data_IF_987349192853
#
_entry.id   IF_987349192853
#
_cell.length_a   1.000
_cell.length_b   1.000
_cell.length_c   1.000
_cell.angle_alpha   90.00
_cell.angle_beta   90.00
_cell.angle_gamma   90.00
#
_symmetry.space_group_name_H-M   'P 1'
#
loop_
_entity.id
_entity.type
_entity.pdbx_description
1 polymer ?
#
# COMPACT_ATOMS: atom_id res chain seq x y z
N UNK A 1 -12.83 15.54 16.02
CA UNK A 1 -12.08 15.29 17.16
C UNK A 1 -11.73 14.14 17.66
N UNK A 2 -12.01 12.96 16.09
CA UNK A 2 -11.42 12.05 16.26
C UNK A 2 -10.38 11.82 15.33
N UNK A 3 -9.21 11.33 15.82
CA UNK A 3 -7.99 11.41 15.20
C UNK A 3 -7.38 10.11 14.38
N UNK A 4 -7.87 8.91 15.36
CA UNK A 4 -7.45 7.46 14.89
C UNK A 4 -8.85 7.05 14.31
N UNK A 5 -8.36 6.31 13.66
CA UNK A 5 -9.48 4.93 12.91
C UNK A 5 -8.36 3.49 12.91
N UNK A 6 -9.42 2.71 13.40
CA UNK A 6 -9.30 1.28 13.81
C UNK A 6 -8.60 0.35 12.47
N UNK A 7 -7.65 -0.20 12.44
CA UNK A 7 -7.38 -0.92 10.96
C UNK A 7 -8.15 -2.27 10.98
N UNK A 8 -9.10 -2.26 10.08
CA UNK A 8 -9.63 -3.93 10.13
C UNK A 8 -8.86 -4.72 9.55
N UNK A 9 -7.80 -5.13 8.97
CA UNK A 9 -6.96 -5.90 8.74
C UNK A 9 -5.80 -6.07 10.31
N UNK A 10 -5.97 -5.54 10.80
CA UNK A 10 -4.60 -5.98 12.13
C UNK A 10 -4.87 -7.29 12.12
N UNK A 11 -3.81 -8.20 12.12
CA UNK A 11 -3.30 -9.24 12.83
C UNK A 11 -3.70 -10.21 11.52
N UNK A 12 -3.89 -11.07 11.72
CA UNK A 12 -3.77 -12.53 10.91
C UNK A 12 -4.26 -12.40 8.98
N UNK A 13 -5.28 -10.97 8.95
CA UNK A 13 -5.38 -10.80 7.56
C UNK A 13 -3.88 -10.27 7.07
N UNK A 14 -3.96 -9.11 7.77
CA UNK A 14 -2.64 -8.21 7.01
C UNK A 14 -1.42 -8.96 7.01
N UNK A 15 -1.06 -9.63 8.28
CA UNK A 15 0.11 -10.74 7.95
C UNK A 15 0.03 -11.09 6.45
N UNK A 16 -0.94 -12.16 5.86
CA UNK A 16 -0.94 -13.19 5.09
C UNK A 16 -1.30 -12.09 3.95
N UNK A 17 -1.64 -10.65 3.83
CA UNK A 17 -1.35 -10.47 2.54
C UNK A 17 -0.26 -9.58 2.27
N UNK A 18 0.24 -9.18 2.84
CA UNK A 18 1.91 -8.83 3.43
C UNK A 18 2.99 -9.70 3.16
N UNK A 19 2.76 -11.01 3.60
CA UNK A 19 3.58 -11.96 3.29
C UNK A 19 3.65 -12.12 1.55
N UNK A 20 2.28 -12.30 1.50
CA UNK A 20 1.59 -12.68 0.19
C UNK A 20 2.96 -11.88 -0.89
N UNK A 21 2.37 -10.31 -0.73
CA UNK A 21 2.79 -9.44 -1.87
C UNK A 21 4.35 -9.55 -1.70
N UNK A 22 4.69 -9.69 -0.43
CA UNK A 22 6.63 -9.73 -0.56
C UNK A 22 6.82 -10.78 -1.17
N UNK A 23 6.09 -12.04 -0.87
CA UNK A 23 6.76 -13.19 -1.58
C UNK A 23 6.38 -13.63 -3.08
N UNK A 24 5.23 -13.16 -3.36
CA UNK A 24 4.88 -13.63 -5.26
C UNK A 24 5.20 -12.18 -5.60
N UNK A 25 4.90 -11.25 -4.83
CA UNK A 25 4.87 -9.55 -5.61
C UNK A 25 5.78 -8.68 -6.02
N UNK A 26 6.92 -9.10 -5.69
CA UNK A 26 8.41 -8.07 -5.82
C UNK A 26 8.12 -6.82 -6.63
N UNK A 27 8.29 -7.41 -8.08
CA UNK A 27 7.60 -6.42 -9.15
C UNK A 27 7.17 -5.52 -8.60
N UNK A 28 5.91 -5.81 -8.63
CA UNK A 28 4.68 -4.51 -8.41
C UNK A 28 5.25 -3.46 -6.70
N UNK A 29 6.11 -4.13 -6.09
CA UNK A 29 6.50 -3.28 -4.85
C UNK A 29 7.35 -2.85 -5.43
N UNK A 30 8.47 -3.22 -6.49
CA UNK A 30 9.34 -2.08 -6.93
C UNK A 30 8.51 -1.13 -7.71
N UNK A 31 7.51 -1.30 -8.71
CA UNK A 31 6.83 -0.83 -9.41
C UNK A 31 6.04 0.54 -8.51
N UNK A 32 5.49 0.02 -7.59
CA UNK A 32 5.04 0.90 -6.24
C UNK A 32 6.39 2.52 -5.89
N UNK A 33 6.85 1.89 -5.96
CA UNK A 33 8.54 2.61 -5.66
C UNK A 33 9.05 3.73 -6.82
N UNK A 34 8.88 3.34 -8.28
CA UNK A 34 8.70 4.16 -9.05
C UNK A 34 7.70 5.08 -9.33
N UNK A 35 6.55 4.46 -9.16
CA UNK A 35 5.72 5.21 -9.25
C UNK A 35 5.28 6.26 -8.39
N UNK A 36 5.75 6.26 -7.03
CA UNK A 36 5.55 7.46 -6.12
C UNK A 36 6.98 8.18 -5.85
N UNK A 37 7.81 7.48 -6.61
CA UNK A 37 9.31 8.67 -6.67
C UNK A 37 9.68 8.24 -5.15
N UNK A 38 9.65 7.24 -4.83
CA UNK A 38 10.40 6.66 -3.49
C UNK A 38 11.83 6.15 -3.61
N UNK A 39 12.77 6.44 -2.69
CA UNK A 39 14.12 5.73 -3.02
C UNK A 39 14.35 4.82 -3.22
N UNK A 40 14.66 4.24 -4.08
CA UNK A 40 15.43 2.77 -4.61
C UNK A 40 16.64 2.45 -4.41
N UNK A 41 16.99 2.73 -3.45
CA UNK A 41 18.87 2.56 -2.35
C UNK A 41 18.44 1.21 -2.19
N UNK A 42 17.32 0.73 -1.85
CA UNK A 42 17.48 -0.97 -1.50
C UNK A 42 16.31 -1.48 -1.55
N UNK A 43 16.18 -2.55 -2.08
CA UNK A 43 14.64 -3.48 -2.24
C UNK A 43 13.60 -3.29 -1.41
N UNK A 44 12.35 -2.61 -1.56
CA UNK A 44 11.11 -2.29 -0.78
C UNK A 44 10.37 -3.71 -0.84
N UNK A 45 10.14 -3.60 0.64
CA UNK A 45 9.17 -4.77 1.30
C UNK A 45 7.79 -4.27 1.56
N UNK A 46 7.02 -4.49 1.39
CA UNK A 46 5.51 -4.04 2.01
C UNK A 46 5.61 -4.64 3.92
N UNK A 47 5.39 -3.51 4.63
CA UNK A 47 5.75 -4.02 6.23
C UNK A 47 4.16 -3.80 6.89
N UNK A 48 2.89 -2.97 6.41
CA UNK A 48 1.82 -3.21 6.68
C UNK A 48 0.95 -2.64 5.55
N UNK A 49 -0.66 -2.88 5.79
CA UNK A 49 -1.48 -2.44 5.23
C UNK A 49 -2.56 -1.94 6.30
N UNK A 50 -3.17 -0.61 6.18
CA UNK A 50 -4.45 -0.12 6.81
C UNK A 50 -5.67 -0.32 5.74
N UNK A 51 -6.53 0.67 6.07
CA UNK A 51 -7.69 0.95 5.17
C UNK A 51 -7.52 1.88 4.32
N UNK A 52 -6.62 2.83 4.74
CA UNK A 52 -6.37 4.08 3.83
C UNK A 52 -4.84 4.26 2.73
N UNK A 53 -4.27 2.81 3.14
CA UNK A 53 -2.53 2.88 2.33
C UNK A 53 -2.07 1.91 2.96
N UNK A 54 -0.90 1.84 2.54
CA UNK A 54 0.35 0.70 2.95
C UNK A 54 1.23 1.24 3.11
N UNK A 55 2.32 0.52 3.83
CA UNK A 55 4.06 0.80 4.26
C UNK A 55 4.53 -0.26 3.26
N UNK A 56 5.58 1.11 3.21
CA UNK A 56 6.80 0.07 2.31
C UNK A 56 7.91 0.71 3.38
N UNK A 57 8.65 -0.47 3.29
CA UNK A 57 10.16 0.00 3.74
C UNK A 57 11.31 -0.49 3.04
N UNK A 58 12.18 0.55 3.41
CA UNK A 58 13.48 1.00 2.25
C UNK A 58 14.23 1.18 3.48
N UNK A 59 14.87 0.23 2.89
CA UNK A 59 16.27 0.21 3.86
C UNK A 59 15.98 0.07 5.69
N UNK A 60 16.16 1.41 6.36
CA UNK A 60 15.47 1.14 7.78
C UNK A 60 14.20 2.50 7.66
N UNK A 61 14.06 3.27 6.57
CA UNK A 61 12.74 4.01 6.49
C UNK A 61 11.48 3.34 6.15
N UNK A 62 10.86 3.95 6.39
CA UNK A 62 9.46 3.76 6.48
C UNK A 62 8.45 4.79 5.80
N UNK A 63 7.78 4.29 4.25
CA UNK A 63 7.03 5.12 3.50
C UNK A 63 5.82 4.95 3.59
N UNK A 64 4.62 5.86 3.86
CA UNK A 64 2.72 5.82 3.74
C UNK A 64 2.99 5.79 2.60
N UNK A 65 2.05 5.28 1.79
CA UNK A 65 1.97 5.63 0.51
C UNK A 65 0.09 5.29 0.36
N UNK A 66 -0.97 6.30 -0.16
CA UNK A 66 -2.43 6.16 0.18
C UNK A 66 -2.83 5.65 -1.30
N UNK A 67 -3.91 4.39 -0.73
CA UNK A 67 -4.95 3.98 -1.52
C UNK A 67 -5.91 5.08 -2.49
N UNK A 68 -6.20 5.18 -3.66
CA UNK A 68 -7.15 6.20 -3.97
C UNK A 68 -8.50 6.38 -3.26
N UNK A 69 -9.13 5.24 -2.61
CA UNK A 69 -10.03 5.28 -1.81
C UNK A 69 -9.85 4.12 -0.64
N UNK A 70 -10.81 4.29 0.30
CA UNK A 70 -10.21 3.90 1.75
C UNK A 70 -11.65 1.95 1.31
N UNK A 71 -10.32 0.77 1.50
CA UNK A 71 -10.62 -0.41 1.45
C UNK A 71 -10.74 -0.73 3.01
N UNK A 72 -12.08 -1.65 2.66
CA UNK A 72 -12.66 -2.32 3.66
C UNK A 72 -12.97 -3.66 4.15
N UNK A 73 -12.40 -4.46 2.70
CA UNK A 73 -11.89 -5.71 2.72
C UNK A 73 -10.55 -6.06 2.33
N UNK A 74 -9.83 -7.28 2.16
CA UNK A 74 -9.13 -7.99 1.65
C UNK A 74 -9.01 -7.63 -0.04
N UNK A 75 -10.68 -8.14 -0.22
CA UNK A 75 -10.79 -7.98 -2.09
C UNK A 75 -10.54 -6.36 -2.31
N UNK A 76 -10.88 -5.46 -1.79
CA UNK A 76 -10.89 -3.62 -2.16
C UNK A 76 -9.52 -4.04 -2.22
N UNK A 77 -8.82 -4.17 -1.17
CA UNK A 77 -7.22 -4.02 -1.17
C UNK A 77 -6.20 -4.55 -2.59
N UNK A 78 -6.63 -5.62 -2.62
CA UNK A 78 -5.97 -6.69 -3.90
C UNK A 78 -6.28 -5.83 -5.21
N UNK A 79 -7.75 -5.23 -5.25
CA UNK A 79 -8.21 -4.64 -6.73
C UNK A 79 -7.33 -3.30 -6.77
N UNK A 80 -7.06 -2.62 -5.82
CA UNK A 80 -6.44 -1.22 -5.59
C UNK A 80 -5.03 -1.54 -6.24
N UNK A 81 -3.98 -2.23 -5.06
CA UNK A 81 -2.95 -2.72 -5.86
C UNK A 81 -3.06 -3.51 -6.77
N UNK A 82 -3.82 -4.21 -7.27
CA UNK A 82 -3.56 -4.91 -9.05
C UNK A 82 -3.89 -3.29 -9.77
N UNK A 83 -4.42 -2.40 -9.40
CA UNK A 83 -5.10 -1.31 -10.08
C UNK A 83 -3.13 -0.23 -10.04
N UNK A 84 -2.62 -0.28 -9.37
CA UNK A 84 -1.49 0.46 -8.97
C UNK A 84 -0.21 -0.31 -9.61
N UNK A 85 -0.43 -1.86 -9.68
CA UNK A 85 0.68 -2.87 -10.12
C UNK A 85 0.26 -2.20 -11.95
N UNK A 86 -0.27 -1.57 -12.22
CA UNK A 86 -0.74 -1.48 -13.85
C UNK A 86 -0.79 0.63 -14.29
N UNK A 87 -0.68 0.89 -12.98
CA UNK A 87 -1.10 2.58 -13.16
C UNK A 87 0.32 3.22 -13.71
N UNK A 88 0.41 4.13 -14.61
CA UNK A 88 1.32 4.92 -15.12
C UNK A 88 1.52 6.29 -14.06
N UNK A 89 0.68 6.51 -13.23
CA UNK A 89 0.89 7.69 -12.66
C UNK A 89 0.33 7.19 -11.51
N UNK A 90 0.60 7.67 -10.23
CA UNK A 90 -0.09 7.32 -8.68
C UNK A 90 -1.09 8.12 -8.63
N UNK A 91 -2.31 7.08 -8.17
CA UNK A 91 -3.92 8.19 -8.83
C UNK A 91 -3.84 9.13 -7.49
N UNK A 92 -4.86 9.85 -8.05
CA UNK A 92 -5.30 10.86 -7.07
C UNK A 92 -6.15 10.63 -5.44
N UNK A 93 -5.95 11.02 -4.40
CA UNK A 93 -7.18 10.57 -3.57
C UNK A 93 -7.82 10.93 -3.72
N UNK A 94 -9.69 10.24 -3.94
CA UNK A 94 -10.94 10.29 -4.52
C UNK A 94 -11.32 11.97 -3.60
N UNK A 95 -11.02 11.52 -2.54
CA UNK A 95 -12.23 12.62 -1.14
C UNK A 95 -11.03 13.68 -1.23
N UNK A 96 -10.41 14.54 -2.16
CA UNK A 96 -9.79 15.37 -2.71
C UNK A 96 -10.88 16.48 -3.13
N UNK A 97 -12.13 16.66 -3.58
CA UNK A 97 -13.19 17.13 -4.58
C UNK A 97 -14.37 17.12 -3.06
N UNK A 98 -14.18 18.11 -2.32
CA UNK A 98 -15.12 18.11 -0.98
C UNK A 98 -15.42 19.40 -0.96
#
# INVERSE_FOLDING_TARGET
DQLTLANPFAGKAEISMVEHMNSDHAKAIAHYVELSGLPKTEPAQLAGIDSEGMHLRIGQALYWLPFQAPCHTPIQVREDLVSLAHAEVWPKYAVADA
#
